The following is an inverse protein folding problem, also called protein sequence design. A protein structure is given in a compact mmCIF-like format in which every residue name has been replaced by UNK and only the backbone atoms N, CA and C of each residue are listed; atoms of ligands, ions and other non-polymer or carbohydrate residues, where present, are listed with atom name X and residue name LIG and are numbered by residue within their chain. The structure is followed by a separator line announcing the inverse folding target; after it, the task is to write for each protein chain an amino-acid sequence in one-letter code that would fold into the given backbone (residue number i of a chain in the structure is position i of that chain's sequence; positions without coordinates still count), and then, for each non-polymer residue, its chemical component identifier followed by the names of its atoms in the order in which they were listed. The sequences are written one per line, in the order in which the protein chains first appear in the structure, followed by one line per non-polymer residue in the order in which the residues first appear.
data_IF_097741036412
#
_entry.id   IF_097741036412
#
_cell.length_a   1.000
_cell.length_b   1.000
_cell.length_c   1.000
_cell.angle_alpha   90.00
_cell.angle_beta   90.00
_cell.angle_gamma   90.00
#
_symmetry.space_group_name_H-M   'P 1'
#
loop_
_entity.id
_entity.type
_entity.pdbx_description
1 polymer ?
#
# COMPACT_ATOMS: atom_id res chain seq x y z
N UNK A 1 4.37 -5.34 21.54
CA UNK A 1 4.62 -5.54 19.76
C UNK A 1 3.70 -5.48 18.81
N UNK A 2 4.16 -4.87 17.48
CA UNK A 2 2.79 -4.48 17.06
C UNK A 2 2.73 -5.77 15.96
N UNK A 3 1.46 -6.26 16.10
CA UNK A 3 0.73 -7.59 15.53
C UNK A 3 0.02 -6.82 14.96
N UNK A 4 -0.02 -6.77 13.38
CA UNK A 4 -0.66 -6.53 12.35
C UNK A 4 -0.44 -7.92 11.39
N UNK A 5 -1.83 -8.30 11.97
CA UNK A 5 -1.80 -10.04 10.88
C UNK A 5 -3.16 -10.68 10.66
N UNK A 6 -4.09 -9.70 10.60
CA UNK A 6 -4.92 -9.84 10.10
C UNK A 6 -5.70 -8.65 9.36
N UNK A 7 -7.04 -8.68 8.52
CA UNK A 7 -7.69 -7.80 7.92
C UNK A 7 -7.89 -6.31 9.01
N UNK A 8 -8.62 -6.73 10.16
CA UNK A 8 -8.96 -6.17 11.22
C UNK A 8 -7.48 -5.47 11.33
N UNK A 9 -6.99 -5.65 11.65
CA UNK A 9 -5.72 -4.94 12.35
C UNK A 9 -5.29 -3.75 11.54
N UNK A 10 -5.08 -4.40 10.33
CA UNK A 10 -4.73 -3.93 8.90
C UNK A 10 -5.47 -2.67 8.91
N UNK A 11 -7.12 -2.92 9.19
CA UNK A 11 -7.80 -1.78 8.94
C UNK A 11 -7.58 -0.43 10.34
N UNK A 12 -7.60 -1.04 11.08
CA UNK A 12 -7.82 -0.48 12.37
C UNK A 12 -5.82 0.69 12.13
N UNK A 13 -4.87 -0.26 11.85
CA UNK A 13 -3.71 0.83 11.51
C UNK A 13 -3.96 1.98 10.23
N UNK A 14 -4.48 1.21 9.41
CA UNK A 14 -4.99 2.37 7.88
C UNK A 14 -5.56 3.71 8.09
N UNK A 15 -6.41 3.54 9.46
CA UNK A 15 -7.70 4.37 10.12
C UNK A 15 -6.73 5.97 10.58
N UNK A 16 -5.86 5.21 11.56
CA UNK A 16 -5.06 5.97 12.17
C UNK A 16 -4.83 6.87 12.10
N UNK A 17 -4.07 7.00 10.75
CA UNK A 17 -3.06 8.03 10.14
C UNK A 17 -3.65 8.86 8.33
N UNK A 18 -3.48 10.26 8.38
CA UNK A 18 -3.76 11.04 7.62
C UNK A 18 -2.44 10.56 6.36
N UNK A 19 -3.58 10.28 5.37
CA UNK A 19 -2.86 9.91 4.13
C UNK A 19 -2.58 10.81 3.64
N UNK A 20 -1.20 11.42 2.05
CA UNK A 20 -0.73 12.03 1.89
C UNK A 20 -1.10 11.73 0.59
N UNK A 21 -1.72 12.43 -0.54
CA UNK A 21 -1.59 12.08 -1.95
C UNK A 21 -1.00 12.43 -2.49
N UNK A 22 -0.09 11.64 -3.84
CA UNK A 22 1.33 11.61 -4.27
C UNK A 22 0.76 12.97 -5.64
N UNK A 23 0.91 13.76 -5.50
CA UNK A 23 0.46 15.37 -6.80
C UNK A 23 1.36 14.96 -7.84
N UNK A 24 2.44 14.39 -7.77
CA UNK A 24 3.50 14.42 -8.93
C UNK A 24 3.33 13.16 -9.80
N UNK A 25 2.07 12.01 -9.40
CA UNK A 25 1.65 11.07 -9.87
C UNK A 25 -0.07 11.15 -10.05
N UNK A 26 -0.59 12.57 -9.73
CA UNK A 26 -2.17 12.86 -10.25
C UNK A 26 -2.91 12.44 -11.52
N UNK A 27 -1.81 12.61 -12.56
CA UNK A 27 -2.04 12.05 -14.03
C UNK A 27 -2.04 11.23 -14.40
N UNK A 28 -1.22 10.37 -13.76
CA UNK A 28 -0.65 9.27 -14.44
C UNK A 28 -0.58 7.92 -13.66
N UNK A 29 -0.53 8.19 -12.21
CA UNK A 29 -0.84 6.80 -11.48
C UNK A 29 -1.24 7.87 -10.19
N UNK A 30 -2.62 8.45 -9.46
CA UNK A 30 -2.68 8.48 -8.43
C UNK A 30 -3.14 7.96 -7.61
N UNK A 31 -2.22 7.85 -6.37
CA UNK A 31 -2.25 6.96 -5.05
C UNK A 31 -2.13 7.93 -4.25
N UNK A 32 -2.29 7.68 -2.44
CA UNK A 32 -2.14 8.00 -1.22
C UNK A 32 -0.81 6.88 -0.98
N UNK A 33 -0.22 7.72 0.18
CA UNK A 33 0.55 7.96 0.76
C UNK A 33 0.70 8.05 2.65
N UNK A 34 1.39 6.83 3.15
CA UNK A 34 1.93 7.20 4.96
C UNK A 34 3.46 7.02 4.48
N UNK A 35 3.73 7.80 5.37
CA UNK A 35 5.89 7.95 5.32
C UNK A 35 5.93 7.69 7.00
N UNK A 36 7.12 6.89 7.23
CA UNK A 36 7.25 6.99 8.69
C UNK A 36 7.87 8.26 9.25
N UNK A 37 8.45 8.75 8.86
CA UNK A 37 8.98 10.10 8.51
C UNK A 37 8.18 11.26 9.50
N UNK A 38 6.74 10.94 8.88
CA UNK A 38 5.65 11.78 9.35
C UNK A 38 4.88 11.16 10.48
N UNK A 39 4.66 10.31 10.53
CA UNK A 39 3.72 9.56 11.69
C UNK A 39 5.15 9.01 12.80
N UNK A 40 6.20 9.03 12.61
CA UNK A 40 6.89 8.91 14.01
C UNK A 40 7.24 7.25 13.58
N UNK A 41 8.77 7.48 14.30
CA UNK A 41 9.94 6.31 14.26
C UNK A 41 9.35 4.95 15.31
N UNK A 42 8.48 5.25 16.51
CA UNK A 42 7.75 4.74 17.40
C UNK A 42 6.69 3.70 16.42
N UNK A 43 6.12 3.72 15.22
CA UNK A 43 5.74 3.40 14.26
C UNK A 43 6.42 1.85 13.19
N UNK A 44 7.63 2.04 13.66
CA UNK A 44 8.68 1.08 12.45
C UNK A 44 8.59 -0.28 12.52
N UNK A 45 7.90 -0.74 13.66
CA UNK A 45 7.49 -2.11 13.67
C UNK A 45 6.10 -2.47 12.92
N UNK A 46 5.80 -1.47 13.09
CA UNK A 46 4.17 -1.60 12.46
C UNK A 46 4.10 -1.61 10.63
N UNK A 47 5.25 -0.62 10.74
CA UNK A 47 5.01 -0.72 9.02
C UNK A 47 5.76 -1.93 8.12
N UNK A 48 7.00 -2.45 9.33
CA UNK A 48 7.21 -3.98 9.03
C UNK A 48 6.03 -4.75 8.61
N UNK A 49 5.14 -4.80 10.49
CA UNK A 49 4.32 -5.51 9.97
C UNK A 49 3.02 -5.99 9.08
N UNK A 50 2.71 -4.14 8.22
CA UNK A 50 1.92 -3.97 7.52
C UNK A 50 2.71 -4.95 6.28
N UNK A 51 3.97 -4.58 5.67
CA UNK A 51 4.80 -5.29 4.88
C UNK A 51 4.62 -6.63 4.77
N UNK A 52 4.83 -7.13 6.05
CA UNK A 52 4.82 -8.10 5.99
C UNK A 52 3.20 -9.07 6.17
N UNK A 53 2.32 -8.62 6.29
CA UNK A 53 1.44 -9.00 5.82
C UNK A 53 0.51 -8.68 4.60
N UNK A 54 1.05 -7.38 4.17
CA UNK A 54 0.75 -7.45 2.62
C UNK A 54 1.35 -8.93 2.05
N UNK A 55 3.06 -9.17 2.21
CA UNK A 55 3.51 -10.08 1.17
C UNK A 55 2.72 -11.29 1.68
N UNK A 56 1.97 -12.10 2.77
CA UNK A 56 1.98 -12.98 3.18
C UNK A 56 0.53 -13.31 2.90
N UNK A 57 -0.78 -12.45 3.36
CA UNK A 57 -2.02 -12.55 3.06
C UNK A 57 -2.32 -11.96 1.23
N UNK A 58 -1.22 -11.28 0.78
CA UNK A 58 -1.90 -10.20 -0.53
C UNK A 58 -1.52 -11.88 -2.03
N UNK A 59 -1.19 -10.88 -2.78
CA UNK A 59 -1.08 -11.68 -3.92
C UNK A 59 0.20 -10.94 -4.90
N UNK A 60 0.81 -11.67 -5.78
CA UNK A 60 1.62 -11.00 -6.87
C UNK A 60 0.94 -10.06 -7.87
N UNK A 61 1.34 -9.02 -8.06
CA UNK A 61 0.74 -8.38 -9.50
C UNK A 61 1.61 -7.62 -9.85
N UNK A 62 1.88 -7.09 -11.25
CA UNK A 62 2.54 -5.90 -11.67
C UNK A 62 1.96 -4.39 -12.06
N UNK A 63 3.04 -3.64 -11.38
CA UNK A 63 2.23 -2.04 -11.97
C UNK A 63 3.48 -1.96 -12.85
N UNK A 64 2.38 -1.07 -14.05
CA UNK A 64 3.64 -1.62 -15.66
C UNK A 64 4.13 -2.67 -15.68
N UNK A 65 5.80 -2.38 -15.26
CA UNK A 65 6.98 -3.45 -15.07
C UNK A 65 7.34 -4.13 -13.93
N UNK A 66 7.16 -3.49 -12.97
CA UNK A 66 7.07 -3.86 -11.72
C UNK A 66 6.46 -5.25 -11.32
N UNK A 67 7.01 -6.17 -11.00
CA UNK A 67 5.92 -6.89 -10.01
C UNK A 67 5.87 -6.73 -8.42
N UNK A 68 5.12 -6.70 -7.64
CA UNK A 68 5.05 -6.50 -6.27
C UNK A 68 3.96 -6.79 -5.03
N UNK A 69 3.60 -6.80 -4.48
CA UNK A 69 2.76 -7.63 -3.24
C UNK A 69 1.72 -6.38 -2.92
N UNK A 70 0.51 -7.24 -3.12
CA UNK A 70 -0.73 -5.98 -3.27
C UNK A 70 -1.62 -7.01 -2.16
N UNK A 71 -2.33 -6.11 -1.59
CA UNK A 71 -3.64 -6.24 -0.85
C UNK A 71 -4.73 -5.59 -0.55
N UNK A 72 -5.94 -5.91 -1.03
CA UNK A 72 -7.17 -5.22 -1.32
C UNK A 72 -7.78 -5.58 0.20
N UNK A 73 -8.06 -4.26 0.90
CA UNK A 73 -8.83 -3.95 1.68
C UNK A 73 -10.11 -3.07 1.60
N UNK A 74 -11.38 -2.87 1.97
CA UNK A 74 -12.40 -1.97 1.06
C UNK A 74 -12.25 -1.41 0.18
N UNK A 75 -12.54 -0.21 0.09
CA UNK A 75 -12.51 0.70 -1.47
C UNK A 75 -11.10 0.59 -1.99
N UNK A 76 -9.87 -0.05 -1.18
CA UNK A 76 -8.73 0.16 -1.48
C UNK A 76 -7.61 -1.22 -2.03
N UNK A 77 -6.33 -1.33 -2.49
CA UNK A 77 -5.69 -2.08 -2.89
C UNK A 77 -4.16 -1.10 -2.33
N UNK A 78 -3.52 -1.85 -1.77
CA UNK A 78 -2.19 -1.83 -0.84
C UNK A 78 -1.07 -1.77 -1.24
N UNK A 79 0.32 -1.36 -0.81
CA UNK A 79 1.93 -1.91 -0.96
C UNK A 79 2.83 -0.94 -0.83
N UNK A 80 3.61 -1.93 -0.50
CA UNK A 80 4.48 -1.57 0.30
C UNK A 80 6.21 -1.35 -0.88
N UNK A 81 7.02 -0.61 -0.44
CA UNK A 81 8.27 -0.05 -2.17
C UNK A 81 9.32 -1.39 -1.91
N UNK A 82 9.67 -1.21 -0.67
CA UNK A 82 11.23 -1.59 -0.02
C UNK A 82 11.19 -3.72 -0.36
N UNK A 83 12.25 -4.30 -0.87
CA UNK A 83 12.66 -5.21 -0.95
C UNK A 83 12.63 -6.01 0.37
N UNK A 84 13.17 -5.47 1.59
CA UNK A 84 13.14 -6.27 2.97
C UNK A 84 12.11 -5.58 3.61
N UNK A 85 11.39 -6.33 4.71
CA UNK A 85 10.11 -5.88 5.21
C UNK A 85 10.99 -4.60 6.55
N UNK A 86 11.99 -4.81 6.75
CA UNK A 86 12.55 -3.67 8.10
C UNK A 86 13.10 -2.62 7.30
N UNK A 87 13.25 -2.99 6.29
CA UNK A 87 13.49 -1.13 5.59
C UNK A 87 12.41 -0.08 5.19
N UNK A 88 10.91 -0.97 5.22
CA UNK A 88 9.89 -0.31 5.01
C UNK A 88 9.59 1.12 5.71
N UNK A 89 9.61 2.35 4.76
CA UNK A 89 9.54 3.25 5.27
C UNK A 89 8.19 3.88 4.71
N UNK A 90 7.70 3.26 4.13
CA UNK A 90 6.34 3.80 3.17
C UNK A 90 5.27 2.83 2.68
N UNK A 91 3.37 2.93 3.35
CA UNK A 91 2.88 2.11 2.33
C UNK A 91 2.08 3.19 1.83
N UNK A 92 1.75 2.58 0.77
CA UNK A 92 0.62 3.44 -0.03
C UNK A 92 -0.35 2.69 -0.40
N UNK A 93 -1.28 2.94 -0.93
CA UNK A 93 -3.11 2.84 -1.26
C UNK A 93 -3.05 3.80 -2.50
N UNK A 94 -4.09 3.20 -3.41
CA UNK A 94 -4.97 3.95 -4.48
C UNK A 94 -6.42 2.96 -4.48
N UNK A 95 -7.70 3.40 -4.88
CA UNK A 95 -8.68 3.16 -4.97
C UNK A 95 -8.98 2.44 -5.78
N UNK A 96 -9.49 1.43 -5.59
CA UNK A 96 -10.33 0.30 -6.86
C UNK A 96 -11.20 1.26 -7.64
N UNK A 97 -11.82 2.19 -7.39
CA UNK A 97 -12.36 2.96 -7.97
C UNK A 97 -11.51 3.51 -9.37
N UNK A 98 -10.50 3.87 -9.19
CA UNK A 98 -9.52 4.72 -9.61
C UNK A 98 -8.90 3.47 -10.81
N UNK A 99 -8.72 2.13 -10.71
CA UNK A 99 -7.98 1.00 -10.91
C UNK A 99 -8.75 -0.27 -11.77
N UNK A 100 -7.95 -0.85 -12.50
CA UNK A 100 -8.69 -2.14 -12.59
C UNK A 100 -7.85 -3.32 -12.90
N UNK A 101 -7.63 -4.19 -12.59
CA UNK A 101 -6.85 -5.66 -12.15
C UNK A 101 -6.78 -6.08 -13.42
N UNK A 102 -6.21 -5.94 -14.58
CA UNK A 102 -5.88 -7.17 -15.76
C UNK A 102 -4.90 -7.45 -16.53
N UNK A 103 -5.00 -8.79 -16.17
CA UNK A 103 -4.31 -10.08 -16.92
C UNK A 103 -2.71 -10.08 -15.49
N UNK A 104 -3.47 -9.76 -14.68
CA UNK A 104 -2.06 -9.61 -12.84
C UNK A 104 -1.59 -8.21 -13.26
N UNK A 105 -1.97 -6.72 -13.92
CA UNK A 105 -1.61 -5.88 -14.09
C UNK A 105 -2.24 -4.79 -13.54
N UNK A 106 -2.11 -4.09 -12.76
CA UNK A 106 -3.13 -2.77 -12.08
C UNK A 106 -2.73 -2.13 -13.50
N UNK A 107 -4.04 -0.87 -14.28
CA UNK A 107 -4.02 -0.44 -15.04
C UNK A 107 -4.90 1.02 -14.21
N UNK A 108 -4.32 2.18 -14.58
CA UNK A 108 -5.43 3.12 -13.76
C UNK A 108 -6.52 3.42 -15.63
N UNK A 109 -7.71 3.44 -14.94
CA UNK A 109 -8.69 4.11 -15.47
C UNK A 109 -8.55 5.48 -16.17
N UNK A 110 -8.08 6.20 -15.62
CA UNK A 110 -8.24 7.68 -16.04
C UNK A 110 -7.04 7.90 -17.30
N UNK A 111 -6.65 6.91 -17.58
CA UNK A 111 -5.68 6.93 -19.10
C UNK A 111 -6.18 6.92 -20.55
N UNK A 112 -7.59 7.86 -20.77
CA UNK A 112 -8.46 7.53 -21.56
C UNK A 112 -8.46 8.79 -22.43
#
# INVERSE_FOLDING_TARGET
MARISTEKELREFVSEFKWTFAKTYAKTAPHEYIVLDKVGIEHKAEFAAVARFIREAGFEAYYYRRKGYYFILDDNYYWTMDEKIEDTDLINRARLSDYELVDNAWRWKGSR
#
